data_IF_119083474484
#
_entry.id   IF_119083474484
#
_cell.length_a   1.000
_cell.length_b   1.000
_cell.length_c   1.000
_cell.angle_alpha   90.00
_cell.angle_beta   90.00
_cell.angle_gamma   90.00
#
_symmetry.space_group_name_H-M   'P 1'
#
loop_
_entity.id
_entity.type
_entity.pdbx_description
1 polymer ?
#
# COMPACT_ATOMS: atom_id res chain seq x y z
N UNK A 1 13.53 32.45 15.84
CA UNK A 1 14.21 31.46 15.34
C UNK A 1 13.59 30.48 16.36
N UNK A 2 12.78 29.47 15.70
CA UNK A 2 12.13 28.39 16.36
C UNK A 2 13.01 27.04 15.79
N UNK A 3 13.72 26.14 15.68
CA UNK A 3 13.98 24.74 15.23
C UNK A 3 13.07 23.80 15.82
N UNK A 4 12.36 24.00 14.34
CA UNK A 4 11.29 22.59 14.77
C UNK A 4 12.14 21.25 13.96
N UNK A 5 12.89 20.62 14.97
CA UNK A 5 13.47 19.39 14.60
C UNK A 5 11.94 18.45 14.03
N UNK A 6 12.24 18.10 12.71
CA UNK A 6 11.72 16.98 12.18
C UNK A 6 11.44 15.84 12.94
N UNK A 7 10.73 15.91 14.42
CA UNK A 7 10.43 14.92 15.19
C UNK A 7 9.88 13.60 14.31
N UNK A 8 10.76 12.81 14.39
CA UNK A 8 10.44 11.35 13.92
C UNK A 8 9.13 10.58 14.86
N UNK A 9 7.85 11.18 15.01
CA UNK A 9 6.98 10.54 15.45
C UNK A 9 6.26 9.39 15.30
N UNK A 10 7.20 8.29 15.97
CA UNK A 10 6.32 6.90 16.02
C UNK A 10 5.22 6.60 16.78
N UNK A 11 4.10 5.77 15.65
CA UNK A 11 2.91 6.01 15.65
C UNK A 11 2.64 4.25 16.73
N UNK A 12 2.45 4.70 17.69
CA UNK A 12 1.48 3.54 18.75
C UNK A 12 0.53 2.59 18.12
N UNK A 13 0.13 3.20 17.06
CA UNK A 13 -1.44 2.20 16.76
C UNK A 13 -0.78 1.33 15.05
N UNK A 14 0.56 1.49 14.50
CA UNK A 14 0.72 1.21 13.36
C UNK A 14 2.44 0.73 13.44
N UNK A 15 2.56 -0.66 13.03
CA UNK A 15 3.50 -1.25 12.76
C UNK A 15 3.69 -1.45 11.54
N UNK A 16 5.06 -1.65 10.88
CA UNK A 16 5.45 -2.67 10.08
C UNK A 16 5.44 -4.27 10.21
N UNK A 17 4.41 -4.21 9.32
CA UNK A 17 3.85 -5.68 9.08
C UNK A 17 5.24 -7.23 9.02
N UNK A 18 5.98 -6.78 8.83
CA UNK A 18 7.15 -7.76 9.11
C UNK A 18 8.15 -7.36 10.01
N UNK A 19 8.22 -5.97 9.78
CA UNK A 19 9.43 -5.41 11.25
C UNK A 19 8.75 -5.36 12.56
N UNK A 20 7.75 -5.38 12.89
CA UNK A 20 6.83 -4.87 13.70
C UNK A 20 7.48 -3.63 14.87
N UNK A 21 8.19 -3.13 13.80
CA UNK A 21 8.42 -1.93 14.41
C UNK A 21 7.51 -0.79 14.15
N UNK A 22 7.54 0.36 15.17
CA UNK A 22 6.38 1.50 15.22
C UNK A 22 6.53 2.39 13.32
N UNK A 23 5.68 2.58 12.78
CA UNK A 23 5.94 3.40 11.80
C UNK A 23 6.04 4.70 11.83
N UNK A 24 6.62 5.50 11.13
CA UNK A 24 6.96 6.71 11.19
C UNK A 24 5.58 7.76 11.11
N UNK A 25 4.89 8.98 11.77
CA UNK A 25 3.38 9.54 11.01
C UNK A 25 3.89 10.66 11.42
N UNK A 26 3.10 11.22 10.32
CA UNK A 26 3.09 13.00 9.68
C UNK A 26 1.41 13.40 10.02
N UNK A 27 1.59 14.68 10.74
CA UNK A 27 -0.13 15.07 10.72
C UNK A 27 -1.00 15.71 9.56
N UNK A 28 0.43 16.28 8.35
CA UNK A 28 -0.09 16.77 7.37
C UNK A 28 0.49 16.06 6.35
N UNK A 29 -0.05 16.33 5.16
CA UNK A 29 0.47 15.49 4.05
C UNK A 29 1.92 16.05 3.26
N UNK A 30 2.34 17.56 3.31
CA UNK A 30 2.87 18.53 3.19
C UNK A 30 4.28 17.38 4.39
N UNK A 31 4.50 17.41 5.48
CA UNK A 31 5.41 17.08 6.23
C UNK A 31 5.56 15.73 5.75
N UNK A 32 4.74 14.46 5.78
CA UNK A 32 5.21 13.54 5.03
C UNK A 32 6.12 13.48 3.64
N UNK A 33 5.38 14.43 2.80
CA UNK A 33 6.26 14.35 1.67
C UNK A 33 7.59 15.55 1.72
N UNK A 34 7.39 16.10 2.65
CA UNK A 34 9.26 16.45 3.03
C UNK A 34 9.66 15.72 3.61
N UNK A 35 9.41 14.46 3.97
CA UNK A 35 10.25 13.20 5.10
C UNK A 35 10.40 12.34 3.71
N UNK A 36 9.45 12.38 2.60
CA UNK A 36 10.17 11.45 1.87
C UNK A 36 11.05 11.73 0.93
N UNK A 37 10.95 13.02 -0.03
CA UNK A 37 11.95 13.67 -0.87
C UNK A 37 13.42 13.59 0.48
N UNK A 38 13.20 13.69 1.64
CA UNK A 38 14.32 14.16 2.68
C UNK A 38 15.09 12.62 2.48
N UNK A 39 14.56 11.25 2.56
CA UNK A 39 15.04 9.87 2.39
C UNK A 39 15.22 9.55 0.91
N UNK A 40 14.55 10.56 -0.09
CA UNK A 40 15.10 9.73 -1.20
C UNK A 40 16.38 10.80 -1.55
N UNK A 41 16.54 11.84 -0.95
CA UNK A 41 17.87 12.48 -1.34
C UNK A 41 19.23 12.16 -0.44
N UNK A 42 18.75 11.83 1.02
CA UNK A 42 19.94 11.84 1.68
C UNK A 42 20.35 9.70 1.45
N UNK A 43 19.14 8.98 1.62
CA UNK A 43 19.01 7.90 1.79
C UNK A 43 18.79 6.77 1.03
N UNK A 44 18.68 7.75 -0.49
CA UNK A 44 17.84 6.76 -1.39
C UNK A 44 16.92 5.60 -1.40
N UNK A 45 16.14 6.37 -0.59
CA UNK A 45 14.85 5.81 -0.21
C UNK A 45 13.49 6.25 -0.98
N UNK A 46 13.08 5.84 -2.04
CA UNK A 46 11.81 6.09 -2.93
C UNK A 46 10.01 5.81 -2.28
N UNK A 47 10.06 6.63 -1.13
CA UNK A 47 9.06 6.08 -0.45
C UNK A 47 7.99 7.40 -1.05
N UNK A 48 6.56 7.19 -0.57
CA UNK A 48 5.66 7.90 -0.96
C UNK A 48 4.24 8.11 0.32
N UNK A 49 3.90 9.38 0.25
CA UNK A 49 3.21 9.49 1.46
C UNK A 49 1.78 8.95 1.18
N UNK A 50 1.22 8.13 2.38
CA UNK A 50 -0.31 8.08 2.71
C UNK A 50 -0.98 7.85 3.94
N UNK A 51 -1.88 8.45 3.58
CA UNK A 51 -3.46 9.16 4.65
C UNK A 51 -3.49 7.56 4.92
N UNK A 52 -3.45 6.88 6.38
CA UNK A 52 -4.07 6.10 7.34
C UNK A 52 -5.27 5.97 7.19
N UNK A 53 -6.13 4.78 6.92
CA UNK A 53 -7.58 4.70 7.23
C UNK A 53 -7.44 4.22 8.76
N UNK A 54 -6.68 3.81 9.46
CA UNK A 54 -6.61 3.17 10.79
C UNK A 54 -6.47 4.45 11.93
N UNK A 55 -5.78 5.42 11.69
CA UNK A 55 -5.28 6.05 12.62
C UNK A 55 -5.57 7.83 11.64
N UNK A 56 -5.30 7.74 10.83
CA UNK A 56 -5.97 9.26 9.73
C UNK A 56 -4.72 10.00 9.89
N UNK A 57 -3.34 9.40 10.46
CA UNK A 57 -2.26 9.94 10.50
C UNK A 57 -1.71 9.83 8.93
N UNK A 58 -0.44 10.71 8.36
CA UNK A 58 0.49 10.14 7.27
C UNK A 58 1.31 9.30 7.34
N UNK A 59 1.72 8.43 6.68
CA UNK A 59 3.02 7.27 6.71
C UNK A 59 3.49 7.35 5.25
N UNK A 60 4.76 6.63 5.27
CA UNK A 60 5.39 6.66 4.16
C UNK A 60 4.89 5.19 3.61
N UNK A 61 5.38 4.65 2.65
CA UNK A 61 5.21 3.34 2.04
C UNK A 61 6.71 3.71 0.91
N UNK A 62 7.04 2.27 0.74
CA UNK A 62 8.17 2.28 -0.75
C UNK A 62 7.00 2.78 -1.71
N UNK A 63 7.41 3.55 -2.92
CA UNK A 63 6.24 3.45 -4.01
C UNK A 63 6.34 2.39 -4.65
N UNK A 64 6.97 1.16 -4.81
CA UNK A 64 7.08 -0.07 -5.63
C UNK A 64 6.05 -0.74 -4.96
N UNK A 65 5.20 -0.26 -3.80
CA UNK A 65 3.95 -1.13 -3.11
C UNK A 65 2.98 -0.23 -3.50
N UNK A 66 2.54 0.93 -3.71
CA UNK A 66 1.56 1.56 -4.05
C UNK A 66 0.87 0.62 -5.39
N UNK A 67 0.05 0.52 -5.43
CA UNK A 67 -0.73 -0.85 -6.37
C UNK A 67 -2.33 -0.02 -6.37
N UNK A 68 -2.66 0.92 -7.31
CA UNK A 68 -3.75 1.80 -6.76
C UNK A 68 -4.75 1.25 -7.58
N UNK A 69 -5.88 0.60 -7.26
CA UNK A 69 -7.13 -0.21 -7.51
C UNK A 69 -8.48 0.68 -7.69
N UNK A 70 -9.16 0.37 -8.44
CA UNK A 70 -10.66 0.72 -8.60
C UNK A 70 -11.43 -0.58 -8.37
N UNK A 71 -12.50 -0.77 -7.51
CA UNK A 71 -14.37 -1.49 -7.46
C UNK A 71 -14.08 -1.83 -9.17
N UNK A 72 -14.27 -3.34 -9.37
CA UNK A 72 -15.27 -3.95 -10.49
C UNK A 72 -16.74 -2.99 -9.87
N UNK A 73 -17.43 -3.05 -11.35
CA UNK A 73 -18.85 -2.91 -11.16
C UNK A 73 -19.78 -4.20 -11.58
N UNK A 74 -18.69 -5.50 -12.29
CA UNK A 74 -19.72 -6.64 -12.06
C UNK A 74 -18.73 -7.98 -11.34
N UNK A 75 -17.74 -8.15 -11.31
CA UNK A 75 -17.05 -9.03 -10.29
C UNK A 75 -16.65 -8.90 -8.93
N UNK A 76 -17.77 -9.83 -8.33
CA UNK A 76 -17.65 -9.80 -6.59
C UNK A 76 -16.46 -11.27 -6.58
N UNK A 77 -16.33 -11.19 -4.66
CA UNK A 77 -15.75 -11.89 -4.49
C UNK A 77 -16.67 -12.92 -3.38
N UNK A 78 -16.26 -13.99 -2.95
CA UNK A 78 -17.32 -15.01 -2.33
C UNK A 78 -18.42 -14.48 -1.34
N UNK A 79 -17.65 -13.40 -0.46
CA UNK A 79 -18.27 -12.93 0.43
C UNK A 79 -19.31 -11.14 -0.24
N UNK A 80 -18.94 -11.45 -1.40
CA UNK A 80 -20.17 -10.40 -2.22
C UNK A 80 -19.78 -8.90 -2.06
N UNK A 81 -18.48 -8.72 -1.87
CA UNK A 81 -17.67 -7.58 -2.15
C UNK A 81 -16.98 -7.54 -3.72
N UNK A 82 -17.30 -6.05 -3.93
CA UNK A 82 -16.89 -6.31 -5.18
C UNK A 82 -15.21 -6.38 -5.75
N UNK A 83 -14.72 -7.13 -6.16
CA UNK A 83 -13.06 -7.04 -6.76
C UNK A 83 -12.70 -6.18 -6.93
N UNK A 84 -11.37 -5.99 -6.53
CA UNK A 84 -10.38 -4.65 -7.08
C UNK A 84 -9.91 -4.96 -8.25
N UNK A 85 -9.86 -3.91 -8.63
CA UNK A 85 -9.07 -4.12 -10.32
C UNK A 85 -7.89 -2.97 -10.74
N UNK A 86 -6.73 -3.86 -11.15
CA UNK A 86 -5.29 -3.10 -11.50
C UNK A 86 -5.66 -2.86 -12.95
N UNK A 87 -5.33 -1.36 -13.14
CA UNK A 87 -4.98 -1.13 -14.30
C UNK A 87 -4.10 -2.03 -15.67
N UNK A 88 -3.04 -2.37 -15.06
CA UNK A 88 -1.77 -3.62 -15.63
C UNK A 88 -1.70 -5.11 -14.87
N UNK A 89 -1.47 -6.25 -15.54
CA UNK A 89 -0.83 -7.27 -15.09
C UNK A 89 -0.13 -6.69 -14.03
N UNK A 90 0.77 -6.05 -14.18
CA UNK A 90 2.26 -5.68 -13.61
C UNK A 90 1.82 -5.07 -12.24
N UNK A 91 0.98 -4.28 -11.83
CA UNK A 91 0.19 -3.67 -10.72
C UNK A 91 -0.84 -4.71 -10.02
N UNK A 92 -1.23 -5.69 -10.67
CA UNK A 92 -1.86 -6.77 -10.13
C UNK A 92 -0.68 -8.07 -9.72
N UNK A 93 0.01 -8.52 -10.04
CA UNK A 93 1.14 -9.09 -9.42
C UNK A 93 1.91 -8.87 -8.09
N UNK A 94 2.27 -6.92 -8.55
CA UNK A 94 3.01 -6.61 -7.18
C UNK A 94 1.88 -6.52 -5.55
N UNK A 95 0.74 -6.57 -6.48
CA UNK A 95 -0.04 -6.19 -5.22
C UNK A 95 -0.47 -8.12 -4.59
N UNK A 96 0.14 -8.96 -5.50
CA UNK A 96 -0.30 -10.24 -5.10
C UNK A 96 0.84 -11.00 -4.43
N UNK A 97 2.23 -10.55 -4.77
CA UNK A 97 3.17 -10.72 -4.22
C UNK A 97 3.34 -9.54 -2.48
N UNK A 98 2.78 -8.45 -2.72
CA UNK A 98 2.60 -7.93 -1.41
C UNK A 98 1.66 -8.59 -0.64
N UNK A 99 0.69 -9.01 -0.72
CA UNK A 99 -0.14 -9.67 -0.14
C UNK A 99 0.42 -11.25 0.45
N UNK A 100 0.83 -11.72 -0.53
CA UNK A 100 1.42 -13.70 -0.69
C UNK A 100 2.48 -13.43 0.75
N UNK A 101 3.57 -11.86 0.90
CA UNK A 101 4.59 -11.75 1.78
C UNK A 101 4.43 -11.16 2.64
N UNK A 102 2.43 -10.52 2.97
CA UNK A 102 2.27 -10.18 4.14
C UNK A 102 0.81 -11.12 5.20
N UNK A 103 0.03 -12.01 3.98
CA UNK A 103 -0.67 -13.11 4.51
C UNK A 103 -0.43 -14.29 4.19
N UNK A 104 0.81 -14.73 4.13
CA UNK A 104 1.26 -16.12 3.41
C UNK A 104 0.11 -17.04 2.50
N UNK A 105 -0.96 -16.06 1.87
CA UNK A 105 -1.69 -16.24 0.95
C UNK A 105 -1.19 -16.27 -0.62
N UNK A 106 -0.97 -17.09 -0.98
CA UNK A 106 -0.69 -17.32 -2.63
C UNK A 106 -2.32 -16.61 -3.66
N UNK A 107 -1.95 -15.48 -4.60
CA UNK A 107 -3.30 -15.15 -5.46
C UNK A 107 -2.93 -15.16 -6.82
N UNK A 108 -3.65 -15.17 -7.48
CA UNK A 108 -3.59 -15.73 -8.73
C UNK A 108 -4.43 -14.13 -9.91
N UNK A 109 -3.66 -13.87 -10.60
CA UNK A 109 -3.67 -12.68 -11.56
C UNK A 109 -4.67 -13.35 -12.74
N UNK A 110 -5.37 -12.68 -13.04
CA UNK A 110 -6.04 -12.86 -14.26
C UNK A 110 -7.16 -11.42 -14.69
N UNK A 111 -6.84 -11.67 -15.89
CA UNK A 111 -7.73 -10.29 -16.75
C UNK A 111 -9.17 -10.56 -16.23
N UNK A 112 -9.98 -9.10 -16.57
CA UNK A 112 -11.00 -9.24 -16.21
C UNK A 112 -12.05 -9.82 -17.87
N UNK A 113 -12.99 -10.12 -17.32
CA UNK A 113 -14.13 -10.96 -18.61
C UNK A 113 -15.13 -9.63 -18.89
N UNK A 114 -15.15 -8.79 -18.18
CA UNK A 114 -16.41 -7.84 -18.57
C UNK A 114 -15.98 -6.42 -18.50
N UNK A 115 -14.52 -6.21 -18.26
CA UNK A 115 -13.81 -4.74 -18.70
C UNK A 115 -12.28 -4.60 -18.78
N UNK A 116 -11.67 -4.05 -18.40
CA UNK A 116 -10.31 -3.25 -18.54
C UNK A 116 -9.83 -3.44 -16.90
N UNK A 117 -8.74 -4.62 -17.13
CA UNK A 117 -8.24 -4.81 -15.97
C UNK A 117 -7.89 -6.10 -15.89
N UNK A 118 -7.21 -6.09 -14.24
CA UNK A 118 -6.56 -7.20 -13.82
C UNK A 118 -7.19 -8.03 -12.09
N UNK A 119 -7.62 -8.95 -11.90
CA UNK A 119 -8.30 -9.44 -10.81
C UNK A 119 -7.10 -9.91 -10.17
N UNK A 120 -7.31 -10.25 -9.09
CA UNK A 120 -6.62 -11.30 -8.01
C UNK A 120 -7.84 -12.51 -7.56
N UNK A 121 -7.27 -13.86 -7.53
CA UNK A 121 -8.25 -14.67 -6.81
C UNK A 121 -7.19 -15.57 -6.12
N UNK A 122 -7.78 -16.34 -5.05
CA UNK A 122 -7.17 -17.23 -4.27
C UNK A 122 -6.82 -18.24 -5.42
N UNK A 123 -5.66 -19.23 -5.08
CA UNK A 123 -5.26 -20.15 -6.03
C UNK A 123 -4.96 -21.23 -4.83
N UNK A 124 -5.68 -22.15 -5.62
CA UNK A 124 -6.69 -23.40 -4.80
C UNK A 124 -6.08 -24.52 -5.35
N UNK A 125 -4.72 -24.73 -4.36
CA UNK A 125 -4.35 -26.02 -4.38
C UNK A 125 -4.91 -27.34 -4.92
N UNK A 126 -4.98 -27.70 -5.85
CA UNK A 126 -5.85 -29.12 -5.98
C UNK A 126 -4.93 -30.14 -5.77
#
# INVERSE_FOLDING_TARGET
MRNLRCINMKSETCFGKRSRQPLSQYFYEDEAQNAAEYLKKNYHQDLAPYECNKCGFWHLSPKTRITPSKKCTRCTAGDGTYKETYRTKKEANTRANIISGEQGVDLKVYKCRYGDGWHLTKQFWC
#
